data_IF_064737938641
#
_entry.id   IF_064737938641
#
_cell.length_a   1.000
_cell.length_b   1.000
_cell.length_c   1.000
_cell.angle_alpha   90.00
_cell.angle_beta   90.00
_cell.angle_gamma   90.00
#
_symmetry.space_group_name_H-M   'P 1'
#
loop_
_entity.id
_entity.type
_entity.pdbx_description
1 polymer ?
#
# COMPACT_ATOMS: atom_id res chain seq x y z
N UNK A 1 -10.38 7.61 -8.31
CA UNK A 1 -9.34 6.36 -8.67
C UNK A 1 -8.08 6.79 -9.38
N UNK A 2 -7.92 7.28 -10.95
CA UNK A 2 -7.57 7.33 -11.76
C UNK A 2 -5.51 8.26 -11.49
N UNK A 3 -6.06 9.24 -10.76
CA UNK A 3 -4.56 9.73 -10.46
C UNK A 3 -4.23 9.66 -8.93
N UNK A 4 -4.97 8.38 -7.87
CA UNK A 4 -4.67 8.30 -6.80
C UNK A 4 -4.61 6.97 -6.20
N UNK A 5 -4.32 6.10 -7.03
CA UNK A 5 -3.97 4.88 -7.09
C UNK A 5 -3.10 4.32 -7.95
N UNK A 6 -2.04 3.84 -6.85
CA UNK A 6 -0.15 3.54 -7.49
C UNK A 6 0.09 1.96 -7.13
N UNK A 7 0.24 1.69 -7.86
CA UNK A 7 0.72 0.22 -7.47
C UNK A 7 2.64 -0.41 -7.47
N UNK A 8 2.99 -0.75 -6.38
CA UNK A 8 4.23 -0.68 -6.42
C UNK A 8 4.68 -1.85 -7.56
N UNK A 9 5.63 -1.71 -8.28
CA UNK A 9 6.60 -2.67 -9.47
C UNK A 9 7.89 -2.94 -8.86
N UNK A 10 7.95 -4.24 -9.21
CA UNK A 10 9.30 -4.70 -8.74
C UNK A 10 10.21 -3.92 -10.39
N UNK A 11 9.95 -4.28 -11.60
CA UNK A 11 11.09 -3.31 -12.44
C UNK A 11 9.97 -2.72 -12.78
N UNK A 12 8.88 -1.77 -12.80
CA UNK A 12 8.72 -0.62 -13.26
C UNK A 12 9.09 0.74 -12.01
N UNK A 13 9.04 0.40 -10.43
CA UNK A 13 9.15 1.48 -8.89
C UNK A 13 8.06 1.61 -9.31
N UNK A 14 7.35 2.62 -9.43
CA UNK A 14 5.99 3.03 -9.10
C UNK A 14 5.11 3.05 -10.04
N UNK A 15 4.10 2.57 -10.96
CA UNK A 15 3.44 2.94 -11.98
C UNK A 15 1.53 3.06 -11.20
N UNK A 16 1.05 4.00 -11.79
CA UNK A 16 -0.55 4.62 -11.66
C UNK A 16 -1.43 3.52 -12.30
N UNK A 17 -2.47 3.54 -12.02
CA UNK A 17 -3.21 2.49 -11.78
C UNK A 17 -3.76 1.98 -13.33
N UNK A 18 -3.16 2.56 -14.59
CA UNK A 18 -3.85 2.57 -15.81
C UNK A 18 -2.84 2.67 -16.77
N UNK A 19 -1.78 2.52 -16.15
CA UNK A 19 -0.42 2.27 -16.72
C UNK A 19 -0.14 0.94 -17.67
N UNK A 20 0.21 1.04 -18.80
CA UNK A 20 0.44 -0.70 -19.31
C UNK A 20 1.39 -0.67 -19.27
N UNK A 21 1.74 -2.14 -18.38
CA UNK A 21 2.88 -2.74 -18.59
C UNK A 21 3.17 -4.09 -19.19
N UNK A 22 3.98 -4.35 -19.54
CA UNK A 22 4.15 -5.87 -20.69
C UNK A 22 4.26 -6.91 -19.51
N UNK A 23 3.86 -8.05 -20.03
CA UNK A 23 3.98 -9.09 -19.01
C UNK A 23 5.41 -9.32 -18.93
N UNK A 24 5.59 -9.66 -17.29
CA UNK A 24 6.90 -10.18 -16.52
C UNK A 24 6.66 -10.52 -15.52
N UNK A 25 7.73 -11.12 -14.65
CA UNK A 25 7.73 -11.83 -13.70
C UNK A 25 9.15 -11.26 -13.05
N UNK A 26 9.21 -10.43 -11.86
CA UNK A 26 10.15 -10.12 -11.12
C UNK A 26 9.48 -9.78 -9.55
N UNK A 27 9.87 -10.42 -8.70
CA UNK A 27 9.85 -9.69 -7.22
C UNK A 27 10.02 -8.75 -6.51
N UNK A 28 9.75 -7.95 -5.44
CA UNK A 28 10.71 -7.11 -5.40
C UNK A 28 11.88 -7.45 -4.43
N UNK A 29 11.79 -8.36 -3.78
CA UNK A 29 13.19 -8.99 -3.14
C UNK A 29 14.50 -9.36 -4.40
N UNK A 30 14.40 -9.79 -5.71
CA UNK A 30 15.34 -9.96 -6.44
C UNK A 30 16.10 -9.46 -6.50
N UNK A 31 17.30 -10.02 -6.75
CA UNK A 31 18.53 -9.96 -7.17
C UNK A 31 18.74 -10.17 -8.87
N UNK A 32 19.50 -8.85 -9.63
CA UNK A 32 19.40 -9.17 -10.85
C UNK A 32 20.92 -8.93 -11.61
N UNK A 33 21.71 -9.91 -12.24
CA UNK A 33 22.68 -9.60 -12.79
C UNK A 33 23.31 -8.73 -13.20
N UNK A 34 24.70 -7.89 -12.47
CA UNK A 34 25.07 -6.63 -13.02
C UNK A 34 24.01 -5.22 -12.81
N UNK A 35 22.97 -5.68 -12.10
CA UNK A 35 21.84 -4.39 -11.03
C UNK A 35 22.50 -4.40 -9.75
N UNK A 36 22.39 -5.85 -9.17
CA UNK A 36 22.21 -5.85 -7.79
C UNK A 36 20.86 -6.67 -6.93
N UNK A 37 20.75 -5.98 -6.12
CA UNK A 37 19.09 -6.28 -5.03
C UNK A 37 18.60 -4.83 -5.75
N UNK A 38 16.92 -5.48 -6.40
CA UNK A 38 15.89 -4.16 -6.56
C UNK A 38 15.89 -3.48 -5.49
N UNK A 39 15.73 -3.59 -4.46
CA UNK A 39 15.77 -2.51 -3.39
C UNK A 39 16.62 -1.65 -3.56
N UNK A 40 18.10 -1.85 -3.73
CA UNK A 40 18.88 -0.68 -3.47
C UNK A 40 19.03 -0.12 -4.88
N UNK A 41 18.72 -1.05 -6.09
CA UNK A 41 18.06 0.06 -7.30
C UNK A 41 17.43 1.28 -6.91
N UNK A 42 16.12 0.58 -6.79
CA UNK A 42 15.14 1.49 -6.58
C UNK A 42 14.97 2.39 -5.69
N UNK A 43 15.48 2.27 -4.36
CA UNK A 43 15.61 3.25 -2.89
C UNK A 43 16.04 5.04 -3.17
N UNK A 44 16.52 4.86 -4.15
CA UNK A 44 17.43 6.27 -4.37
C UNK A 44 16.33 7.15 -5.03
N UNK A 45 15.29 6.37 -5.97
CA UNK A 45 14.47 7.18 -6.56
C UNK A 45 13.14 6.93 -6.12
N UNK A 46 12.51 5.64 -5.73
CA UNK A 46 11.35 5.98 -5.13
C UNK A 46 10.55 6.36 -4.14
N UNK A 47 12.17 6.71 -3.16
CA UNK A 47 11.79 7.72 -2.03
C UNK A 47 11.39 9.10 -2.14
N UNK A 48 12.21 9.81 -2.81
CA UNK A 48 11.86 11.18 -3.27
C UNK A 48 10.00 11.29 -3.78
N UNK A 49 10.37 10.26 -4.64
CA UNK A 49 8.95 10.50 -5.33
C UNK A 49 7.67 10.30 -4.29
N UNK A 50 7.89 9.39 -3.74
CA UNK A 50 6.68 9.39 -2.58
C UNK A 50 6.60 10.66 -1.62
N UNK A 51 7.85 10.62 -1.03
CA UNK A 51 7.82 12.30 -0.34
C UNK A 51 7.23 13.45 -1.04
N UNK A 52 7.31 13.69 -2.55
CA UNK A 52 6.71 14.57 -2.98
C UNK A 52 5.60 14.41 -4.00
N UNK A 53 4.62 13.69 -3.21
CA UNK A 53 3.30 13.48 -3.02
C UNK A 53 2.40 14.17 -2.61
N UNK A 54 1.52 14.75 -3.39
CA UNK A 54 0.57 16.25 -2.29
C UNK A 54 -0.78 14.96 -1.41
N UNK A 55 -0.49 15.67 -0.18
CA UNK A 55 -1.49 15.09 0.75
C UNK A 55 -0.85 13.08 1.35
N UNK A 56 -2.20 13.00 2.07
CA UNK A 56 -2.03 11.90 2.95
C UNK A 56 -2.22 10.53 2.08
N UNK A 57 -0.89 9.79 2.65
CA UNK A 57 -0.57 8.43 1.58
C UNK A 57 -1.06 7.64 2.55
N UNK A 58 -2.16 6.05 2.19
CA UNK A 58 -2.78 5.29 2.64
C UNK A 58 -1.48 3.56 2.27
N UNK A 59 -0.34 3.35 3.17
CA UNK A 59 -0.16 2.49 2.63
C UNK A 59 -0.46 1.31 2.57
N UNK A 60 -1.15 0.28 1.27
CA UNK A 60 -1.27 -0.74 1.56
C UNK A 60 -0.24 -2.10 0.64
N UNK A 61 1.05 -1.56 0.56
CA UNK A 61 1.39 -2.71 0.23
C UNK A 61 2.16 -4.12 1.20
N UNK A 62 2.57 -4.75 0.93
CA UNK A 62 2.83 -5.82 1.33
C UNK A 62 5.15 -5.50 1.77
N UNK A 63 5.15 -5.92 2.39
CA UNK A 63 6.67 -5.54 3.13
C UNK A 63 7.64 -5.55 1.99
N UNK A 64 7.86 -6.45 1.53
CA UNK A 64 8.77 -6.54 0.43
C UNK A 64 8.56 -5.45 -0.75
N UNK A 65 7.29 -5.13 -0.64
CA UNK A 65 7.39 -3.58 -1.51
C UNK A 65 7.88 -2.08 -0.73
N UNK A 66 6.98 -1.99 0.73
CA UNK A 66 7.11 -0.92 1.48
C UNK A 66 8.93 -0.82 1.80
N UNK A 67 9.72 -1.89 1.34
CA UNK A 67 11.39 -1.96 1.19
C UNK A 67 11.94 -1.51 0.56
N UNK A 68 11.06 -1.01 -0.79
CA UNK A 68 11.87 -0.70 -2.33
C UNK A 68 11.58 0.95 -1.73
N UNK A 69 10.69 1.68 -0.96
CA UNK A 69 10.88 3.03 -0.68
C UNK A 69 9.68 3.39 1.09
N UNK A 70 10.52 3.28 1.85
CA UNK A 70 9.73 3.14 3.06
C UNK A 70 9.35 4.87 2.84
N UNK A 71 7.82 4.90 4.10
CA UNK A 71 7.33 6.13 4.15
C UNK A 71 6.39 6.01 5.37
N UNK A 72 7.43 6.56 6.41
CA UNK A 72 6.76 6.60 7.57
C UNK A 72 5.88 7.58 7.98
N UNK A 73 5.55 8.47 7.14
CA UNK A 73 3.98 9.57 7.07
C UNK A 73 2.80 8.51 6.58
N UNK A 74 3.08 7.90 5.99
CA UNK A 74 1.76 6.64 5.81
C UNK A 74 0.78 6.33 6.51
N UNK A 75 -0.38 6.41 6.04
CA UNK A 75 -1.32 5.86 7.20
C UNK A 75 -1.14 4.67 6.74
N UNK A 76 -0.79 3.48 7.72
CA UNK A 76 -0.88 2.30 7.42
C UNK A 76 -2.11 0.98 8.25
N UNK A 77 -2.14 0.12 7.33
CA UNK A 77 -4.06 -0.78 7.05
C UNK A 77 -2.71 -2.27 8.09
N UNK A 78 -2.94 -2.35 9.14
CA UNK A 78 -2.83 -4.27 9.74
C UNK A 78 -4.10 -4.78 9.18
N UNK A 79 -4.19 -6.04 8.48
CA UNK A 79 -5.30 -6.98 8.67
C UNK A 79 -5.87 -7.72 10.03
N UNK A 80 -6.16 -8.23 10.29
CA UNK A 80 -6.48 -8.60 11.45
C UNK A 80 -7.90 -9.36 11.39
N UNK A 81 -7.38 -10.99 12.81
CA UNK A 81 -8.78 -11.61 12.36
C UNK A 81 -9.75 -11.00 13.87
N UNK A 82 -10.97 -11.25 13.89
CA UNK A 82 -11.86 -10.69 14.93
C UNK A 82 -11.08 -11.22 16.65
N UNK A 83 -10.40 -11.72 16.78
CA UNK A 83 -9.45 -11.84 17.88
C UNK A 83 -8.48 -11.04 17.94
N UNK A 84 -8.32 -10.33 16.55
CA UNK A 84 -6.78 -9.28 16.53
C UNK A 84 -5.52 -10.04 16.30
N UNK A 85 -5.50 -11.40 15.55
CA UNK A 85 -3.93 -12.27 15.48
C UNK A 85 -4.25 -11.35 13.94
N UNK A 86 -3.25 -11.49 13.34
CA UNK A 86 -2.59 -10.83 12.07
C UNK A 86 -2.79 -12.26 11.20
N UNK A 87 -3.14 -11.75 9.96
CA UNK A 87 -3.54 -13.35 9.16
C UNK A 87 -2.73 -12.73 8.06
N UNK A 88 -1.91 -13.69 7.22
CA UNK A 88 -1.33 -13.75 5.95
C UNK A 88 -2.46 -13.89 4.25
N UNK A 89 -3.12 -14.68 4.16
CA UNK A 89 -3.92 -14.71 3.80
C UNK A 89 -4.72 -13.98 3.25
N UNK A 90 -6.02 -13.86 4.30
CA UNK A 90 -7.06 -12.85 3.38
C UNK A 90 -6.60 -11.16 3.51
N UNK A 91 -5.51 -10.42 4.08
CA UNK A 91 -4.74 -9.66 4.08
C UNK A 91 -4.45 -8.84 2.79
N UNK A 92 -4.39 -10.04 1.69
CA UNK A 92 -4.38 -8.93 0.26
C UNK A 92 -5.47 -8.39 -0.11
N UNK A 93 -6.62 -10.03 0.00
CA UNK A 93 -7.69 -9.27 -0.70
C UNK A 93 -8.84 -8.19 0.26
N UNK A 94 -8.43 -8.10 1.90
CA UNK A 94 -8.75 -7.09 2.21
C UNK A 94 -8.52 -5.69 2.15
N UNK A 95 -7.18 -5.76 1.91
CA UNK A 95 -6.33 -4.17 1.19
C UNK A 95 -7.18 -3.74 0.10
N UNK A 96 -7.24 -5.11 -0.81
CA UNK A 96 -7.85 -5.00 -2.29
C UNK A 96 -9.00 -4.36 -1.95
N UNK A 97 -9.97 -4.50 -1.45
CA UNK A 97 -11.12 -3.95 -1.02
C UNK A 97 -10.99 -2.77 -0.20
N UNK A 98 -10.22 -2.75 0.14
CA UNK A 98 -9.99 -1.09 0.99
C UNK A 98 -9.79 -0.67 -0.06
N UNK A 99 -8.24 -0.52 -1.05
CA UNK A 99 -8.19 0.26 -1.92
C UNK A 99 -8.94 0.80 -3.02
N UNK A 100 -9.73 -0.38 -3.43
CA UNK A 100 -11.30 -0.29 -3.89
C UNK A 100 -11.91 0.83 -3.63
N UNK A 101 -12.27 1.16 -2.38
CA UNK A 101 -13.30 1.66 -0.97
C UNK A 101 -12.57 3.33 -1.19
N UNK A 102 -11.37 3.39 -1.15
CA UNK A 102 -10.43 4.69 -0.85
C UNK A 102 -10.52 5.12 -2.77
N UNK A 103 -10.37 4.43 -3.63
CA UNK A 103 -10.87 4.96 -4.91
C UNK A 103 -11.63 5.32 -5.35
N UNK A 104 -13.33 5.23 -4.81
CA UNK A 104 -14.54 5.57 -5.14
C UNK A 104 -14.70 6.29 -4.03
N UNK A 105 -14.51 6.53 -2.53
CA UNK A 105 -14.85 7.65 -1.42
C UNK A 105 -13.41 8.04 -0.73
N UNK A 106 -12.46 9.09 -1.25
CA UNK A 106 -11.32 9.43 -0.57
C UNK A 106 -11.67 9.72 0.99
N UNK A 107 -10.49 9.67 1.67
CA UNK A 107 -10.14 10.09 2.59
C UNK A 107 -8.67 10.70 2.98
N UNK A 108 -8.55 11.37 3.94
CA UNK A 108 -7.70 12.45 4.17
C UNK A 108 -6.85 12.07 5.45
N UNK A 109 -7.58 11.81 6.06
CA UNK A 109 -6.49 11.09 7.39
C UNK A 109 -7.22 9.41 8.06
N UNK A 110 -6.87 9.05 9.07
CA UNK A 110 -6.93 8.04 9.28
C UNK A 110 -8.20 7.96 9.81
N UNK A 111 -8.65 8.35 10.57
CA UNK A 111 -9.91 8.25 11.21
C UNK A 111 -10.99 8.46 9.90
N UNK A 112 -10.78 9.55 8.92
CA UNK A 112 -11.97 9.62 7.65
C UNK A 112 -11.25 8.02 7.19
N UNK A 113 -10.50 7.26 7.39
CA UNK A 113 -10.18 6.15 6.36
C UNK A 113 -11.07 4.58 7.13
N UNK A 114 -11.01 5.02 8.75
CA UNK A 114 -11.64 4.13 9.42
C UNK A 114 -13.45 4.33 8.75
N UNK A 115 -13.98 5.61 9.40
CA UNK A 115 -15.37 5.78 8.67
C UNK A 115 -15.76 5.28 7.33
N UNK A 116 -14.81 5.36 6.50
CA UNK A 116 -15.63 4.95 5.00
C UNK A 116 -15.52 3.41 5.13
N UNK A 117 -14.24 2.73 5.25
CA UNK A 117 -13.85 1.38 5.57
C UNK A 117 -15.40 0.74 6.47
N UNK A 118 -15.68 1.25 7.44
CA UNK A 118 -16.89 0.91 8.01
C UNK A 118 -18.26 1.32 7.31
N UNK A 119 -18.37 1.91 6.90
CA UNK A 119 -19.46 2.52 5.90
C UNK A 119 -19.55 1.65 4.83
N UNK A 120 -18.85 0.89 4.07
CA UNK A 120 -18.16 -0.22 3.36
C UNK A 120 -18.45 -1.31 3.89
N UNK A 121 -19.17 -1.46 4.87
CA UNK A 121 -19.39 -2.87 5.78
C UNK A 121 -18.19 -3.97 6.03
N UNK A 122 -16.99 -3.33 6.71
CA UNK A 122 -15.78 -3.62 7.23
C UNK A 122 -15.12 -3.49 8.59
N UNK A 123 -15.29 -4.45 9.54
CA UNK A 123 -14.83 -3.89 11.21
C UNK A 123 -13.93 -3.54 10.73
N UNK A 124 -13.62 -2.09 11.31
CA UNK A 124 -12.50 -1.74 10.91
C UNK A 124 -11.85 -0.37 12.24
N UNK A 125 -10.95 -0.21 13.49
CA UNK A 125 -10.95 0.65 14.65
C UNK A 125 -9.11 1.71 14.24
N UNK A 126 -9.33 2.84 14.90
CA UNK A 126 -8.06 3.35 14.56
C UNK A 126 -7.06 3.18 15.63
N UNK A 127 -5.76 2.35 15.46
CA UNK A 127 -5.03 2.08 16.47
C UNK A 127 -4.19 2.74 16.89
N UNK A 128 -4.05 4.22 16.16
CA UNK A 128 -3.23 5.18 16.59
C UNK A 128 -2.71 6.31 15.60
N UNK A 129 -2.18 7.35 15.75
CA UNK A 129 -2.37 8.69 14.48
C UNK A 129 -1.99 7.81 12.99
N UNK A 130 -1.20 6.96 12.41
CA UNK A 130 -1.30 6.96 11.12
C UNK A 130 -1.34 5.72 11.21
N UNK A 131 -2.17 4.36 12.18
CA UNK A 131 -2.13 3.32 11.73
C UNK A 131 -3.96 2.74 12.27
N UNK A 132 -4.21 1.73 11.11
CA UNK A 132 -5.52 1.40 11.29
C UNK A 132 -5.56 -0.14 11.34
N UNK A 133 -6.42 -1.09 11.93
CA UNK A 133 -6.63 -2.32 12.08
C UNK A 133 -8.13 -2.53 11.79
N UNK A 134 -7.68 -3.91 10.17
CA UNK A 134 -9.22 -3.80 9.74
C UNK A 134 -9.56 -5.55 9.96
N UNK A 135 -10.88 -6.09 10.14
CA UNK A 135 -11.16 -7.24 9.83
C UNK A 135 -10.66 -7.85 9.02
N UNK A 136 -10.39 -9.02 8.69
CA UNK A 136 -10.36 -10.09 7.54
C UNK A 136 -10.12 -11.17 6.93
#
# INVERSE_FOLDING_TARGET
>A
ARARLFVCSALFGLVGAEDRIPAYRLSGGSKLPGVGNIRAAWQPSLGPVLSAMDGPIVDLRSGAYTALAPLPSAITVRVVTAEGKIVSHHNKSTKGRIARILACTPARTTSELVEVTRAAGLAATQTGPTTAEVVG
#
